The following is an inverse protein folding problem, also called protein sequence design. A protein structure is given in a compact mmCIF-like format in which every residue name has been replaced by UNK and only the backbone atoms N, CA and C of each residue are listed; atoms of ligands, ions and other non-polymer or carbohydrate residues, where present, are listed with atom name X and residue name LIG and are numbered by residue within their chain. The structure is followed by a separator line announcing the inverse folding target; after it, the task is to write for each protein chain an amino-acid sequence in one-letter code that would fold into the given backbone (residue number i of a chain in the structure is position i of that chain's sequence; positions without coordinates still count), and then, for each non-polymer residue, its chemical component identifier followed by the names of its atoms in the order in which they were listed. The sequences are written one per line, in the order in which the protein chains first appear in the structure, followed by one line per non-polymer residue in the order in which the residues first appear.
data_IF_742741663555
#
_entry.id   IF_742741663555
#
_cell.length_a   1.000
_cell.length_b   1.000
_cell.length_c   1.000
_cell.angle_alpha   90.00
_cell.angle_beta   90.00
_cell.angle_gamma   90.00
#
_symmetry.space_group_name_H-M   'P 1'
#
loop_
_entity.id
_entity.type
_entity.pdbx_description
1 polymer ?
#
# COMPACT_ATOMS: atom_id res chain seq x y z
N UNK A 1 0.76 -30.45 20.18
CA UNK A 1 0.48 -28.77 20.06
C UNK A 1 1.45 -28.56 19.24
N UNK A 2 1.01 -27.66 18.08
CA UNK A 2 2.72 -26.92 17.23
C UNK A 2 2.47 -25.32 16.99
N UNK A 3 3.74 -24.99 16.98
CA UNK A 3 4.18 -23.46 17.35
C UNK A 3 4.40 -23.03 15.95
N UNK A 4 3.81 -22.49 15.07
CA UNK A 4 4.21 -21.34 14.18
C UNK A 4 4.75 -20.27 14.27
N UNK A 5 5.96 -20.27 13.44
CA UNK A 5 6.46 -18.51 13.56
C UNK A 5 6.73 -18.09 12.10
N UNK A 6 5.66 -16.85 12.01
CA UNK A 6 4.93 -16.02 10.80
C UNK A 6 6.20 -14.89 10.68
N UNK A 7 6.35 -14.46 9.84
CA UNK A 7 6.52 -13.29 9.46
C UNK A 7 5.23 -11.92 8.92
N UNK A 8 5.28 -10.75 9.28
CA UNK A 8 4.00 -9.80 9.58
C UNK A 8 3.07 -10.36 8.08
N UNK A 9 2.70 -11.48 7.28
CA UNK A 9 1.67 -11.53 6.19
C UNK A 9 1.02 -13.15 6.75
N UNK A 10 1.22 -13.51 7.87
CA UNK A 10 0.33 -14.66 7.61
C UNK A 10 -1.21 -14.55 8.20
N UNK A 11 -1.24 -13.22 7.75
CA UNK A 11 -2.82 -12.83 8.03
C UNK A 11 -3.73 -12.20 6.99
N UNK A 12 -3.35 -12.91 5.50
CA UNK A 12 -3.92 -12.79 4.34
C UNK A 12 -3.75 -13.57 3.37
N UNK A 13 -4.55 -14.51 2.52
CA UNK A 13 -4.29 -14.88 1.14
C UNK A 13 -4.68 -16.44 1.57
N UNK A 14 -4.21 -17.43 3.35
CA UNK A 14 -4.29 -18.88 2.99
C UNK A 14 -5.73 -18.65 4.43
N UNK A 15 -6.57 -19.77 4.60
CA UNK A 15 -7.80 -20.00 5.36
C UNK A 15 -6.84 -21.14 6.34
N UNK A 16 -6.84 -20.66 7.94
CA UNK A 16 -6.16 -21.53 8.92
C UNK A 16 -7.70 -22.66 9.39
N UNK A 17 -7.55 -23.52 8.99
CA UNK A 17 -8.39 -25.02 9.85
C UNK A 17 -7.76 -25.36 10.83
N UNK A 18 -8.16 -25.55 11.91
CA UNK A 18 -7.99 -26.11 13.41
C UNK A 18 -8.07 -28.08 12.61
N UNK A 19 -6.97 -28.46 13.52
CA UNK A 19 -7.22 -29.83 13.31
C UNK A 19 -6.39 -30.27 12.04
N UNK A 20 -6.06 -29.53 10.72
CA UNK A 20 -5.54 -29.34 10.03
C UNK A 20 -6.43 -29.31 8.59
N UNK A 21 -6.42 -29.13 6.98
CA UNK A 21 -6.93 -28.97 5.79
C UNK A 21 -6.97 -30.57 5.05
N UNK A 22 -8.30 -31.32 5.82
CA UNK A 22 -8.63 -32.52 4.68
C UNK A 22 -8.15 -32.74 3.30
N UNK A 23 -8.75 -31.71 2.80
CA UNK A 23 -8.67 -31.72 1.38
C UNK A 23 -7.20 -31.63 0.67
N UNK A 24 -6.32 -30.82 1.36
CA UNK A 24 -4.97 -30.51 0.95
C UNK A 24 -4.36 -31.93 1.45
N UNK A 25 -4.24 -32.30 2.59
CA UNK A 25 -3.93 -33.42 2.91
C UNK A 25 -4.36 -34.98 2.35
N UNK A 26 -5.68 -34.97 1.94
CA UNK A 26 -6.07 -36.47 0.69
C UNK A 26 -5.33 -35.88 -0.77
N UNK A 27 -5.58 -34.68 -1.16
CA UNK A 27 -5.00 -34.69 -2.36
C UNK A 27 -3.02 -34.79 -2.42
N UNK A 28 -2.52 -34.14 -1.30
CA UNK A 28 -0.99 -34.81 -0.87
C UNK A 28 -1.17 -36.64 -1.27
N UNK A 29 -1.99 -37.28 -0.66
CA UNK A 29 -2.05 -38.60 -0.32
C UNK A 29 -2.28 -39.24 -1.74
N UNK A 30 -3.00 -38.90 -2.82
CA UNK A 30 -3.62 -39.47 -4.15
C UNK A 30 -2.01 -38.87 -4.58
N UNK A 31 -1.53 -37.69 -4.72
CA UNK A 31 -0.32 -37.70 -5.75
C UNK A 31 0.74 -38.64 -5.56
N UNK A 32 0.92 -38.92 -3.80
CA UNK A 32 1.95 -39.68 -3.83
C UNK A 32 1.42 -41.37 -4.58
N UNK A 33 -0.28 -41.32 -4.55
CA UNK A 33 -0.19 -42.89 -5.10
C UNK A 33 -0.55 -42.85 -6.65
N UNK A 34 0.26 -41.86 -7.11
CA UNK A 34 -0.53 -41.47 -8.55
C UNK A 34 -1.10 -41.05 -9.38
N UNK A 35 -2.52 -40.59 -8.48
CA UNK A 35 -3.49 -40.35 -8.87
C UNK A 35 -3.97 -39.21 -9.24
N UNK A 36 -4.36 -38.56 -9.66
CA UNK A 36 -4.72 -36.89 -10.09
C UNK A 36 -5.97 -36.67 -8.97
N UNK A 37 -5.94 -35.92 -8.09
CA UNK A 37 -6.94 -35.47 -7.27
C UNK A 37 -8.00 -34.85 -7.86
N UNK A 38 -8.42 -34.70 -9.10
CA UNK A 38 -9.26 -33.59 -10.09
C UNK A 38 -10.06 -35.12 -10.32
N UNK A 39 -9.72 -36.06 -10.34
CA UNK A 39 -10.15 -37.63 -10.71
C UNK A 39 -11.44 -37.74 -9.54
N UNK A 40 -11.10 -37.47 -8.11
CA UNK A 40 -12.30 -37.53 -7.06
C UNK A 40 -12.86 -36.49 -6.06
N UNK A 41 -14.04 -36.69 -6.31
CA UNK A 41 -15.09 -36.21 -5.55
C UNK A 41 -14.14 -35.53 -4.03
N UNK A 42 -15.58 -34.94 -3.27
CA UNK A 42 -14.65 -34.56 -1.54
C UNK A 42 -15.46 -36.44 -1.22
N UNK A 43 -16.40 -36.52 -1.42
CA UNK A 43 -17.31 -37.74 -0.81
C UNK A 43 -16.76 -38.86 -1.08
N UNK A 44 -16.05 -39.69 -2.25
CA UNK A 44 -14.64 -40.40 -2.50
C UNK A 44 -13.76 -40.12 -1.77
N UNK A 45 -13.02 -38.94 -1.89
CA UNK A 45 -11.50 -38.97 -0.63
C UNK A 45 -12.04 -39.03 0.29
N UNK A 46 -12.98 -38.88 1.38
CA UNK A 46 -13.42 -39.01 2.68
C UNK A 46 -13.49 -40.32 2.88
N UNK A 47 -14.46 -41.22 2.00
CA UNK A 47 -14.38 -42.54 2.16
C UNK A 47 -13.29 -43.23 2.39
N UNK A 48 -12.03 -42.84 0.97
CA UNK A 48 -10.67 -43.25 0.69
C UNK A 48 -9.95 -43.20 1.98
N UNK A 49 -9.94 -42.05 2.73
CA UNK A 49 -9.29 -41.48 3.61
C UNK A 49 -10.10 -41.08 5.26
N UNK A 50 -11.10 -42.09 4.87
CA UNK A 50 -11.77 -42.25 6.25
C UNK A 50 -10.95 -42.09 7.44
N UNK A 51 -9.80 -43.08 7.81
CA UNK A 51 -8.93 -42.79 9.06
C UNK A 51 -8.54 -41.13 9.65
N UNK A 52 -7.91 -41.07 8.38
CA UNK A 52 -6.95 -39.29 8.10
C UNK A 52 -8.33 -38.38 8.54
N UNK A 53 -9.42 -38.53 8.01
CA UNK A 53 -10.56 -37.61 8.31
C UNK A 53 -11.21 -37.78 9.69
N UNK A 54 -11.11 -38.69 10.31
CA UNK A 54 -11.67 -38.82 11.68
C UNK A 54 -10.81 -38.09 12.67
N UNK A 55 -9.30 -38.51 12.44
CA UNK A 55 -8.20 -38.41 12.80
C UNK A 55 -8.01 -36.57 13.23
N UNK A 56 -8.00 -36.21 12.04
CA UNK A 56 -8.22 -34.38 11.57
C UNK A 56 -9.49 -34.29 12.65
N UNK A 57 -10.87 -34.31 12.63
CA UNK A 57 -11.72 -34.33 13.77
C UNK A 57 -11.49 -33.92 15.02
N UNK A 58 -11.15 -35.64 15.23
CA UNK A 58 -10.51 -35.89 16.89
C UNK A 58 -9.46 -34.59 17.27
N UNK A 59 -8.40 -34.36 16.57
CA UNK A 59 -7.67 -32.96 16.39
C UNK A 59 -8.30 -31.52 16.34
N UNK A 60 -9.03 -31.44 15.92
CA UNK A 60 -9.68 -30.18 15.68
C UNK A 60 -10.90 -29.69 17.22
N UNK A 61 -11.28 -31.05 17.60
CA UNK A 61 -12.16 -30.81 18.55
C UNK A 61 -11.21 -30.33 20.23
N UNK A 62 -10.32 -31.60 20.17
CA UNK A 62 -8.73 -30.99 21.48
C UNK A 62 -7.95 -29.70 20.95
N UNK A 63 -8.29 -29.06 19.98
CA UNK A 63 -7.44 -27.75 20.00
C UNK A 63 -8.54 -26.90 19.92
N UNK A 64 -10.01 -26.96 19.94
CA UNK A 64 -11.18 -26.07 20.19
C UNK A 64 -11.47 -26.49 21.60
N UNK A 65 -11.03 -27.43 22.57
CA UNK A 65 -11.34 -27.54 23.93
C UNK A 65 -10.62 -26.81 24.90
N UNK A 66 -9.13 -26.59 24.25
CA UNK A 66 -8.48 -25.70 24.37
C UNK A 66 -8.27 -24.28 24.49
N UNK A 67 -9.47 -24.04 23.79
CA UNK A 67 -9.72 -22.44 23.17
C UNK A 67 -9.14 -22.01 22.02
N UNK A 68 -8.66 -23.12 21.15
CA UNK A 68 -8.62 -22.30 20.01
C UNK A 68 -7.23 -21.66 19.21
N UNK A 69 -7.11 -21.39 18.24
CA UNK A 69 -5.98 -20.79 17.97
C UNK A 69 -5.23 -19.29 19.12
N UNK A 70 -4.52 -20.09 19.23
CA UNK A 70 -3.77 -18.44 19.96
C UNK A 70 -2.51 -17.90 19.27
N UNK A 71 -2.74 -16.40 18.84
CA UNK A 71 -2.13 -15.37 18.17
C UNK A 71 -1.27 -14.82 19.12
N UNK A 72 -0.10 -14.95 19.09
CA UNK A 72 1.11 -13.75 19.65
C UNK A 72 1.67 -13.09 18.54
N UNK A 73 1.06 -11.49 18.69
CA UNK A 73 2.20 -10.54 17.98
C UNK A 73 3.29 -9.95 18.55
N UNK A 74 4.43 -10.03 18.31
CA UNK A 74 5.61 -9.58 18.96
C UNK A 74 6.04 -7.91 18.65
N UNK A 75 4.79 -7.40 17.68
CA UNK A 75 5.04 -6.00 17.30
C UNK A 75 3.48 -5.71 17.01
N UNK A 76 3.42 -4.51 16.71
CA UNK A 76 2.25 -4.05 15.79
C UNK A 76 2.46 -3.34 14.89
N UNK A 77 1.73 -3.54 13.81
CA UNK A 77 1.56 -2.74 12.41
C UNK A 77 1.21 -0.84 12.36
N UNK A 78 1.72 -0.33 11.61
CA UNK A 78 1.35 0.60 11.68
C UNK A 78 -0.24 1.15 11.21
N UNK A 79 -0.77 0.21 10.81
CA UNK A 79 -2.03 0.46 10.47
C UNK A 79 -2.91 -0.92 11.34
N UNK A 80 -3.93 -0.15 12.08
CA UNK A 80 -4.86 -1.24 13.23
C UNK A 80 -5.37 -1.85 12.46
N UNK A 81 -5.62 -1.36 11.18
CA UNK A 81 -6.81 -2.34 9.94
C UNK A 81 -5.42 -3.81 10.17
N UNK A 82 -4.42 -3.95 10.27
CA UNK A 82 -4.01 -5.22 10.01
C UNK A 82 -3.54 -5.97 11.28
N UNK A 83 -3.44 -5.33 11.95
CA UNK A 83 -3.66 -5.80 13.46
C UNK A 83 -5.11 -6.50 13.65
N UNK A 84 -5.90 -6.08 13.45
CA UNK A 84 -7.24 -6.55 13.36
C UNK A 84 -7.43 -7.55 12.35
N UNK A 85 -6.84 -7.30 10.99
CA UNK A 85 -6.80 -8.51 10.40
C UNK A 85 -6.22 -10.17 10.79
N UNK A 86 -5.32 -9.77 11.42
CA UNK A 86 -4.34 -10.70 12.25
C UNK A 86 -5.22 -11.01 13.31
N UNK A 87 -6.07 -10.47 14.42
CA UNK A 87 -6.35 -10.86 15.21
C UNK A 87 -7.75 -11.81 15.05
N UNK A 88 -8.46 -11.50 13.92
CA UNK A 88 -9.33 -11.95 12.90
C UNK A 88 -9.33 -13.59 12.33
N UNK A 89 -8.05 -13.66 12.65
CA UNK A 89 -7.30 -15.13 12.34
C UNK A 89 -7.90 -16.15 13.21
N UNK A 90 -7.78 -15.26 14.79
CA UNK A 90 -7.91 -16.62 15.59
C UNK A 90 -9.17 -17.34 15.79
N UNK A 91 -10.47 -16.38 15.29
CA UNK A 91 -11.33 -17.09 15.49
C UNK A 91 -12.06 -17.26 14.11
N UNK A 92 -11.99 -17.67 13.08
CA UNK A 92 -12.41 -18.62 12.00
C UNK A 92 -13.23 -19.70 12.01
N UNK A 93 -14.56 -19.53 11.12
CA UNK A 93 -14.98 -20.49 11.08
C UNK A 93 -15.55 -21.20 12.25
N UNK A 94 -15.91 -19.53 13.03
CA UNK A 94 -16.68 -19.99 14.43
C UNK A 94 -16.21 -20.30 16.05
N UNK A 95 -14.97 -20.88 15.19
CA UNK A 95 -14.11 -21.69 16.26
C UNK A 95 -12.95 -20.64 17.59
N UNK A 96 -13.18 -20.79 18.74
CA UNK A 96 -12.16 -19.91 19.97
C UNK A 96 -11.71 -19.70 19.15
N UNK A 97 -11.05 -18.24 19.86
CA UNK A 97 -9.52 -18.04 19.84
C UNK A 97 -8.96 -16.80 20.66
N UNK A 98 -7.80 -16.49 20.77
CA UNK A 98 -7.11 -15.65 21.46
C UNK A 98 -5.91 -14.80 20.99
N UNK A 99 -6.13 -13.44 20.85
CA UNK A 99 -4.71 -12.84 20.65
C UNK A 99 -4.45 -12.34 21.96
N UNK A 100 -2.93 -12.03 21.74
CA UNK A 100 -2.12 -10.95 22.47
C UNK A 100 -0.97 -10.44 21.95
N UNK A 101 -0.76 -8.94 21.84
CA UNK A 101 0.44 -8.54 21.67
C UNK A 101 1.30 -7.97 22.75
N UNK A 102 2.72 -8.35 22.25
CA UNK A 102 3.50 -7.39 23.42
C UNK A 102 4.57 -6.98 22.04
N UNK A 103 4.49 -5.50 23.31
CA UNK A 103 5.14 -4.46 22.31
C UNK A 103 6.45 -3.70 23.36
N UNK A 104 7.52 -3.36 22.35
CA UNK A 104 8.85 -3.31 23.31
C UNK A 104 8.57 -1.26 23.04
N UNK A 105 8.56 -0.29 24.53
CA UNK A 105 9.19 0.97 23.55
C UNK A 105 10.21 1.20 22.90
N UNK A 106 11.24 0.45 22.64
CA UNK A 106 11.96 1.04 21.39
C UNK A 106 11.36 0.36 19.70
N UNK A 107 10.14 0.05 20.20
CA UNK A 107 9.46 -0.75 18.81
C UNK A 107 9.73 0.62 17.52
N UNK A 108 9.53 0.69 16.78
CA UNK A 108 9.42 1.99 15.77
C UNK A 108 8.44 2.94 15.95
N UNK A 109 6.85 2.19 16.28
CA UNK A 109 6.09 2.96 16.44
C UNK A 109 6.19 3.84 17.80
N UNK A 110 6.61 3.10 18.63
CA UNK A 110 6.17 3.47 19.91
C UNK A 110 7.62 4.75 20.13
N UNK A 111 8.82 4.56 19.41
CA UNK A 111 9.90 5.85 19.40
C UNK A 111 9.91 7.05 18.32
N UNK A 112 8.94 6.58 17.73
CA UNK A 112 8.54 7.57 16.34
C UNK A 112 7.17 8.85 17.21
N UNK A 113 6.26 8.00 18.09
CA UNK A 113 4.93 8.69 17.98
C UNK A 113 4.64 8.63 19.47
N UNK A 114 5.37 7.96 20.23
CA UNK A 114 4.75 7.79 21.43
C UNK A 114 5.93 7.53 23.03
N UNK A 115 7.31 7.24 22.44
CA UNK A 115 8.06 7.15 23.46
C UNK A 115 7.86 8.03 25.10
N UNK A 116 8.16 9.69 24.75
CA UNK A 116 8.08 10.55 26.05
C UNK A 116 7.40 10.03 26.58
N UNK A 117 6.05 10.43 26.45
CA UNK A 117 5.30 10.33 27.34
C UNK A 117 4.67 9.52 27.96
N UNK A 118 5.04 8.04 27.48
CA UNK A 118 4.51 7.05 28.02
C UNK A 118 5.90 6.57 29.21
N UNK A 119 7.42 6.74 28.95
CA UNK A 119 8.76 6.87 29.72
C UNK A 119 8.31 7.66 30.67
N UNK A 120 7.78 8.82 30.81
CA UNK A 120 7.51 9.88 31.93
C UNK A 120 6.12 9.34 32.84
N UNK A 121 5.21 8.33 32.64
CA UNK A 121 4.27 7.67 33.45
C UNK A 121 4.68 6.62 34.26
N UNK A 122 5.60 5.91 33.12
CA UNK A 122 6.14 4.86 33.56
C UNK A 122 7.24 4.92 34.79
N UNK A 123 8.07 5.85 34.60
CA UNK A 123 8.82 6.49 35.63
C UNK A 123 8.17 6.97 37.14
N UNK A 124 6.81 7.54 36.34
CA UNK A 124 5.80 8.11 37.86
C UNK A 124 5.11 6.87 38.56
N UNK A 125 5.08 5.43 37.96
CA UNK A 125 4.53 3.89 38.30
C UNK A 125 5.95 3.57 38.97
N UNK A 126 6.62 3.43 38.61
CA UNK A 126 7.99 2.76 39.40
C UNK A 126 8.32 1.43 39.25
N UNK A 127 7.81 1.73 37.67
CA UNK A 127 8.13 0.22 36.47
C UNK A 127 9.79 0.21 36.45
N UNK A 128 10.26 -1.21 36.33
CA UNK A 128 11.28 -1.75 36.92
C UNK A 128 11.39 -2.09 35.62
N UNK A 129 13.29 -2.45 34.60
CA UNK A 129 13.53 -2.50 33.58
C UNK A 129 13.45 -3.85 33.20
N UNK A 130 12.31 -4.73 32.52
CA UNK A 130 12.19 -5.53 31.95
C UNK A 130 10.68 -6.60 32.79
N UNK A 131 10.03 -4.92 33.38
CA UNK A 131 8.97 -5.67 33.89
C UNK A 131 7.39 -5.58 32.66
N UNK A 132 6.53 -6.71 32.54
CA UNK A 132 5.36 -6.40 31.72
C UNK A 132 4.32 -5.52 31.95
N UNK A 133 3.95 -4.71 31.51
CA UNK A 133 3.26 -3.08 31.91
C UNK A 133 2.01 -3.44 31.03
N UNK A 134 0.60 -4.11 32.11
CA UNK A 134 -0.41 -3.84 31.27
C UNK A 134 -1.62 -3.10 32.29
N UNK A 135 -1.80 -1.75 30.89
CA UNK A 135 -2.61 -0.96 31.80
C UNK A 135 -3.29 -0.23 30.46
N UNK A 136 -4.23 0.05 30.96
CA UNK A 136 -5.60 0.72 29.59
C UNK A 136 -4.73 2.19 28.95
N UNK A 137 -3.76 2.80 29.72
CA UNK A 137 -3.09 3.89 29.65
C UNK A 137 -2.20 3.39 28.15
N UNK A 138 -1.71 2.59 28.37
CA UNK A 138 -0.65 2.28 27.79
C UNK A 138 -1.49 1.99 26.25
N UNK A 139 -1.96 0.97 26.68
CA UNK A 139 -3.12 0.19 25.26
C UNK A 139 -3.69 1.78 24.46
N UNK A 140 -4.09 2.71 25.14
CA UNK A 140 -4.75 3.79 24.43
C UNK A 140 -3.63 5.34 23.83
N UNK A 141 -2.37 4.89 24.48
CA UNK A 141 -1.54 5.51 23.89
C UNK A 141 -1.04 4.90 22.61
N UNK A 142 -0.73 3.70 22.91
CA UNK A 142 -0.17 2.75 21.27
C UNK A 142 -1.33 2.91 20.21
N UNK A 143 -3.47 3.11 20.50
CA UNK A 143 -3.73 3.37 19.54
C UNK A 143 -3.92 4.75 19.15
N UNK A 144 -3.06 5.97 20.20
CA UNK A 144 -2.82 7.38 18.99
C UNK A 144 -1.88 7.33 18.62
N UNK A 145 -0.57 6.54 18.51
CA UNK A 145 0.44 6.63 18.38
C UNK A 145 0.12 6.05 16.44
N UNK A 146 -0.38 4.60 16.82
CA UNK A 146 -1.20 4.20 15.40
C UNK A 146 -2.00 5.41 14.85
N UNK A 147 -2.88 5.83 15.08
CA UNK A 147 -3.47 7.09 14.52
C UNK A 147 -2.38 8.15 13.65
N UNK A 148 -1.42 8.37 14.18
CA UNK A 148 -0.60 9.72 14.10
C UNK A 148 0.34 8.93 12.60
N UNK A 149 0.40 7.49 12.89
CA UNK A 149 1.68 6.89 11.60
C UNK A 149 0.18 6.98 10.83
N UNK A 150 -0.79 6.58 10.57
CA UNK A 150 -1.97 6.19 10.02
C UNK A 150 -2.19 7.82 9.07
N UNK A 151 -2.27 8.78 9.70
CA UNK A 151 -2.61 10.08 9.11
C UNK A 151 -1.40 10.82 8.09
N UNK A 152 -0.35 10.30 8.88
CA UNK A 152 1.07 10.82 8.22
C UNK A 152 1.20 10.15 6.85
N UNK A 153 1.12 8.86 6.72
CA UNK A 153 0.76 7.49 5.57
C UNK A 153 -0.24 8.33 4.51
N UNK A 154 -1.49 8.46 5.21
CA UNK A 154 -2.52 9.01 4.72
C UNK A 154 -2.35 10.32 3.90
N UNK A 155 -1.46 11.35 3.94
CA UNK A 155 -0.96 12.74 3.67
C UNK A 155 0.08 12.47 2.95
N UNK A 156 1.17 11.39 3.14
CA UNK A 156 2.23 10.82 1.86
C UNK A 156 1.31 10.65 0.27
N UNK A 157 0.46 9.90 0.81
CA UNK A 157 -0.31 8.87 -0.46
C UNK A 157 -1.36 9.77 -1.51
N UNK A 158 -1.33 10.85 -0.47
CA UNK A 158 -2.33 11.90 -1.10
C UNK A 158 -1.79 12.84 -1.86
N UNK A 159 -0.71 13.55 -1.60
CA UNK A 159 0.76 14.26 -1.83
C UNK A 159 1.20 13.66 -3.21
N UNK A 160 1.34 12.21 -3.10
CA UNK A 160 1.70 11.34 -4.69
C UNK A 160 0.62 10.81 -5.54
N UNK A 161 -0.43 11.05 -4.79
CA UNK A 161 -1.23 11.01 -5.97
C UNK A 161 -1.47 12.25 -6.45
N UNK A 162 -2.00 13.52 -5.78
CA UNK A 162 -1.91 14.81 -6.88
C UNK A 162 -0.86 14.62 -7.70
N UNK A 163 0.50 14.55 -7.63
CA UNK A 163 1.14 14.58 -8.66
C UNK A 163 1.06 13.58 -9.72
N UNK A 164 0.71 12.40 -9.57
CA UNK A 164 0.31 11.43 -10.66
C UNK A 164 -0.86 11.89 -11.04
N UNK A 165 -2.19 12.81 -10.59
CA UNK A 165 -3.35 13.27 -11.74
C UNK A 165 -2.72 14.17 -12.35
N UNK A 166 -1.70 15.02 -11.84
CA UNK A 166 -1.30 16.41 -12.67
C UNK A 166 -0.45 15.69 -14.09
N UNK A 167 0.52 14.38 -13.72
CA UNK A 167 1.37 13.67 -14.76
C UNK A 167 0.29 12.79 -15.72
N UNK A 168 -0.98 12.95 -14.63
CA UNK A 168 -1.97 11.63 -15.97
C UNK A 168 -2.51 12.81 -16.89
N UNK A 169 -2.81 14.45 -16.48
CA UNK A 169 -3.63 14.82 -17.20
C UNK A 169 -2.81 15.29 -18.26
N UNK A 170 -1.41 16.04 -18.06
CA UNK A 170 -0.42 16.25 -19.13
C UNK A 170 -0.62 15.08 -20.04
N UNK A 171 -0.58 13.69 -19.68
CA UNK A 171 -0.21 12.26 -20.50
C UNK A 171 -1.94 12.51 -21.56
N UNK A 172 -2.71 12.86 -21.16
CA UNK A 172 -4.22 12.47 -21.53
C UNK A 172 -3.78 13.20 -22.70
N UNK A 173 -3.64 14.83 -22.67
CA UNK A 173 -3.93 15.76 -23.34
C UNK A 173 -2.81 15.61 -24.52
N UNK A 174 -1.34 14.96 -24.31
CA UNK A 174 -0.36 14.75 -25.69
C UNK A 174 -1.09 13.19 -26.27
N UNK A 175 -1.76 12.31 -25.30
CA UNK A 175 -2.12 11.15 -26.64
C UNK A 175 -3.26 11.30 -26.66
N UNK A 176 -4.05 12.53 -26.31
CA UNK A 176 -5.62 12.78 -27.06
C UNK A 176 -5.07 13.71 -28.62
N UNK A 177 -4.02 14.21 -28.45
CA UNK A 177 -4.29 15.23 -29.62
C UNK A 177 -3.16 14.67 -30.37
N UNK A 178 -2.29 12.97 -30.18
CA UNK A 178 -2.24 12.18 -31.06
C UNK A 178 -2.82 11.20 -31.49
N UNK A 179 -3.89 10.95 -30.81
CA UNK A 179 -5.12 9.80 -31.46
C UNK A 179 -5.79 10.91 -32.35
N UNK A 180 -5.81 11.95 -32.13
CA UNK A 180 -7.24 13.06 -33.10
C UNK A 180 -6.35 12.92 -34.45
N UNK A 181 -4.87 13.20 -34.23
CA UNK A 181 -3.87 13.42 -35.41
C UNK A 181 -3.78 12.06 -35.85
N UNK A 182 -3.73 10.73 -35.91
CA UNK A 182 -3.54 9.35 -36.05
C UNK A 182 -5.06 8.86 -36.68
N UNK A 183 -6.01 9.83 -36.17
CA UNK A 183 -7.76 9.73 -36.55
C UNK A 183 -7.91 10.40 -37.83
N UNK A 184 -6.57 11.57 -38.37
CA UNK A 184 -7.01 12.30 -39.73
C UNK A 184 -7.76 13.44 -39.38
N UNK A 185 -8.31 13.81 -37.55
CA UNK A 185 -9.03 14.92 -37.44
C UNK A 185 -8.24 15.96 -37.91
N UNK A 186 -8.56 17.38 -38.58
CA UNK A 186 -8.14 18.56 -38.70
C UNK A 186 -7.53 19.29 -37.37
N UNK A 187 -6.17 19.25 -37.07
CA UNK A 187 -5.71 19.87 -35.98
C UNK A 187 -5.10 21.38 -36.85
N UNK A 188 -5.17 21.62 -37.70
CA UNK A 188 -4.41 23.07 -38.09
C UNK A 188 -4.48 23.91 -37.14
N UNK A 189 -6.05 24.69 -37.04
CA UNK A 189 -6.63 25.42 -36.26
C UNK A 189 -5.62 25.31 -34.92
N UNK A 190 -5.18 24.34 -33.95
CA UNK A 190 -4.93 23.94 -32.58
C UNK A 190 -3.32 24.51 -33.22
N UNK A 191 -2.69 23.83 -34.03
CA UNK A 191 -1.57 24.26 -34.63
C UNK A 191 -1.20 25.73 -34.42
N UNK A 192 -2.02 26.22 -35.18
CA UNK A 192 -1.79 27.55 -35.32
C UNK A 192 -2.14 28.41 -34.34
N UNK A 193 -3.17 28.35 -33.11
CA UNK A 193 -3.14 28.78 -31.93
C UNK A 193 -1.83 28.73 -31.22
N UNK A 194 -1.27 27.40 -31.02
CA UNK A 194 -0.11 26.91 -30.40
C UNK A 194 0.89 27.98 -30.85
N UNK A 195 1.72 28.10 -32.18
CA UNK A 195 2.31 28.85 -32.93
C UNK A 195 2.14 30.86 -32.40
N UNK A 196 0.81 30.86 -32.60
CA UNK A 196 0.50 32.20 -32.02
C UNK A 196 0.89 32.63 -30.10
N UNK A 197 0.65 31.50 -30.08
CA UNK A 197 1.09 31.69 -28.23
C UNK A 197 2.30 31.39 -28.28
N UNK A 198 3.08 30.69 -28.76
CA UNK A 198 4.72 30.41 -28.88
C UNK A 198 4.93 31.64 -29.35
N UNK A 199 4.33 33.08 -30.20
CA UNK A 199 5.09 34.14 -30.54
C UNK A 199 5.18 35.03 -29.94
N UNK A 200 3.65 34.89 -29.10
CA UNK A 200 3.45 36.19 -28.05
C UNK A 200 4.38 36.02 -26.68
N UNK A 201 5.00 34.62 -26.44
CA UNK A 201 5.89 34.39 -25.21
C UNK A 201 7.51 35.05 -25.64
N UNK A 202 7.93 34.58 -26.77
CA UNK A 202 8.55 34.78 -26.97
C UNK A 202 8.41 35.83 -27.31
N UNK A 203 7.63 37.28 -28.26
CA UNK A 203 8.04 38.59 -28.23
C UNK A 203 7.92 39.29 -26.56
N UNK A 204 7.08 38.50 -25.50
CA UNK A 204 7.07 38.76 -24.41
C UNK A 204 8.18 39.26 -23.57
N UNK A 205 8.90 37.83 -23.70
CA UNK A 205 10.38 37.63 -23.37
C UNK A 205 10.99 38.69 -23.61
N UNK A 206 11.51 39.31 -24.75
CA UNK A 206 12.01 40.46 -25.26
C UNK A 206 11.85 41.80 -25.44
N UNK A 207 10.32 41.89 -25.22
CA UNK A 207 9.80 43.22 -25.03
C UNK A 207 9.60 43.67 -23.78
N UNK A 208 9.46 42.44 -22.84
CA UNK A 208 8.76 43.30 -21.29
C UNK A 208 10.23 44.05 -20.48
N UNK A 209 11.15 43.93 -20.81
CA UNK A 209 12.42 44.59 -20.28
C UNK A 209 12.02 45.57 -20.32
N UNK A 210 11.31 46.43 -20.71
CA UNK A 210 11.90 48.00 -21.28
C UNK A 210 10.12 48.72 -21.91
N UNK A 211 10.18 49.82 -21.44
CA UNK A 211 8.47 50.37 -21.83
C UNK A 211 8.61 51.12 -23.17
N UNK A 212 9.99 51.17 -23.90
CA UNK A 212 10.22 52.00 -25.25
C UNK A 212 10.74 51.06 -26.01
N UNK A 213 10.38 50.81 -27.40
CA UNK A 213 10.81 49.97 -28.30
C UNK A 213 12.68 50.03 -28.37
N UNK A 214 13.18 51.16 -27.94
CA UNK A 214 14.43 51.15 -27.71
C UNK A 214 14.86 50.45 -27.05
N UNK A 215 14.05 49.92 -25.87
CA UNK A 215 14.83 48.93 -25.14
C UNK A 215 15.06 47.58 -25.38
N UNK A 216 14.05 47.29 -26.12
CA UNK A 216 13.69 45.79 -26.92
C UNK A 216 15.26 45.30 -27.07
N UNK A 217 15.34 43.78 -26.97
CA UNK A 217 16.32 42.66 -27.37
C UNK A 217 16.03 42.75 -28.50
N UNK A 218 16.24 43.08 -29.82
CA UNK A 218 15.33 42.45 -31.33
C UNK A 218 16.87 41.65 -32.12
N UNK A 219 17.86 41.67 -31.32
CA UNK A 219 18.86 40.39 -31.50
C UNK A 219 18.46 39.36 -30.88
N UNK A 220 17.99 39.38 -29.86
CA UNK A 220 17.83 37.83 -28.98
C UNK A 220 16.22 37.69 -29.78
N UNK A 221 14.95 38.48 -29.78
CA UNK A 221 14.03 38.00 -30.69
C UNK A 221 14.52 37.35 -31.66
N UNK A 222 15.07 38.19 -33.02
CA UNK A 222 15.49 37.20 -34.08
C UNK A 222 16.31 35.82 -33.71
N UNK A 223 17.25 35.74 -32.75
CA UNK A 223 17.53 34.41 -32.88
C UNK A 223 17.00 33.56 -32.42
N UNK A 224 15.84 33.93 -31.45
CA UNK A 224 14.82 32.88 -30.69
C UNK A 224 13.89 32.27 -31.89
N UNK A 225 13.16 33.44 -32.63
CA UNK A 225 12.33 33.15 -33.53
C UNK A 225 13.10 32.34 -35.13
N UNK A 226 14.42 32.66 -35.49
CA UNK A 226 14.83 31.81 -36.08
C UNK A 226 15.17 30.29 -35.98
N UNK A 227 15.93 30.32 -34.89
CA UNK A 227 16.04 29.05 -34.14
C UNK A 227 14.75 27.82 -33.95
N UNK A 228 13.05 28.64 -33.77
CA UNK A 228 12.07 27.77 -33.87
C UNK A 228 11.42 27.93 -34.92
N UNK A 229 11.25 28.92 -35.47
CA UNK A 229 10.77 28.89 -36.71
C UNK A 229 11.14 28.57 -38.27
N UNK A 230 12.69 29.04 -38.33
CA UNK A 230 13.72 29.13 -39.41
C UNK A 230 13.28 30.24 -40.61
N UNK A 231 12.42 31.02 -39.69
CA UNK A 231 12.72 31.95 -40.63
C UNK A 231 13.43 33.57 -40.44
N UNK A 232 13.84 33.97 -41.17
CA UNK A 232 15.00 35.11 -41.78
C UNK A 232 14.27 35.90 -42.32
N UNK A 233 14.11 37.03 -41.42
CA UNK A 233 14.06 38.56 -41.35
C UNK A 233 15.36 39.49 -42.02
N UNK A 234 15.21 40.36 -42.85
CA UNK A 234 16.38 41.13 -43.01
C UNK A 234 15.76 42.64 -42.47
N UNK A 235 16.22 43.18 -41.46
CA UNK A 235 15.69 44.28 -41.01
C UNK A 235 16.56 45.11 -41.83
N UNK A 236 15.57 46.00 -42.52
CA UNK A 236 15.90 47.25 -43.29
C UNK A 236 15.70 48.42 -42.56
N UNK A 237 16.76 49.12 -42.45
CA UNK A 237 16.72 50.48 -41.86
C UNK A 237 15.99 51.21 -42.19
#
# INVERSE_FOLDING_TARGET
KAVTIATNMAGRGTDIVLGGNFEIMANNELLKEGIDPEDLTMEEKRKKYAKLFKQLEEEHVTVVELGGLHILGTERHEARRIDNQLRGRSGRQGDPGSTKFFLSLDDDLMRIFGSERIAAVMDRLGAQEGEVISHPFVSRAIGNAQRRVEARNFEIRKHLKEYDDVMNMQRNEIYGMRQRILKGEDVKNEVLDQIAATLEEIIYKHTSAGKFPEDWDLKGLYGDLQGMFGVVYRITD
#
